data_IF_222027662170
#
_entry.id   IF_222027662170
#
_cell.length_a   1.000
_cell.length_b   1.000
_cell.length_c   1.000
_cell.angle_alpha   90.00
_cell.angle_beta   90.00
_cell.angle_gamma   90.00
#
_symmetry.space_group_name_H-M   'P 1'
#
loop_
_entity.id
_entity.type
_entity.pdbx_description
1 polymer ?
#
# COMPACT_ATOMS: atom_id res chain seq x y z
N UNK A 1 8.14 -14.39 -20.72
CA UNK A 1 6.34 -14.34 -20.34
C UNK A 1 6.12 -13.32 -19.16
N UNK A 2 5.53 -12.08 -19.46
CA UNK A 2 5.48 -11.27 -18.28
C UNK A 2 4.40 -11.99 -17.19
N UNK A 3 4.65 -12.06 -16.13
CA UNK A 3 4.64 -12.88 -14.62
C UNK A 3 3.40 -11.71 -14.11
N UNK A 4 2.15 -12.17 -13.60
CA UNK A 4 0.73 -11.39 -12.95
C UNK A 4 0.79 -11.72 -11.63
N UNK A 5 1.07 -10.90 -10.38
CA UNK A 5 0.40 -10.70 -9.04
C UNK A 5 -0.63 -10.25 -9.08
N UNK A 6 -1.59 -10.95 -7.93
CA UNK A 6 -3.30 -10.26 -7.68
C UNK A 6 -3.20 -10.65 -6.44
N UNK A 7 -4.04 -9.31 -6.23
CA UNK A 7 -4.35 -8.83 -4.22
C UNK A 7 -5.75 -8.83 -4.65
N UNK A 8 -6.56 -9.62 -4.27
CA UNK A 8 -7.80 -9.25 -3.53
C UNK A 8 -7.77 -8.54 -2.44
N UNK A 9 -8.66 -7.57 -2.11
CA UNK A 9 -8.66 -6.58 -0.89
C UNK A 9 -10.39 -6.72 -0.15
N UNK A 10 -11.03 -6.86 0.63
CA UNK A 10 -12.08 -5.89 1.18
C UNK A 10 -12.42 -4.67 1.56
N UNK A 11 -11.21 -3.93 1.75
CA UNK A 11 -10.74 -2.43 2.08
C UNK A 11 -10.84 -2.03 0.74
N UNK A 12 -11.36 -0.94 0.37
CA UNK A 12 -11.37 0.02 -0.54
C UNK A 12 -10.20 0.91 -0.81
N UNK A 13 -10.02 1.72 -0.05
CA UNK A 13 -8.40 2.57 0.53
C UNK A 13 -7.13 1.65 0.29
N UNK A 14 -7.52 0.40 0.77
CA UNK A 14 -5.74 -0.53 0.47
C UNK A 14 -6.20 -0.96 -1.24
N UNK A 15 -7.23 -1.33 -1.80
CA UNK A 15 -7.20 -1.47 -3.39
C UNK A 15 -6.74 -0.16 -3.99
N UNK A 16 -7.02 1.03 -4.00
CA UNK A 16 -7.09 2.26 -4.16
C UNK A 16 -5.26 2.60 -4.02
N UNK A 17 -4.89 2.39 -2.56
CA UNK A 17 -3.32 2.46 -2.54
C UNK A 17 -2.25 1.46 -3.08
N UNK A 18 -2.91 0.09 -3.21
CA UNK A 18 -1.97 -0.99 -4.10
C UNK A 18 -1.84 -0.43 -5.04
N UNK A 19 -3.15 0.00 -6.21
CA UNK A 19 -3.33 0.61 -7.67
C UNK A 19 -1.82 1.97 -7.64
N UNK A 20 -2.16 2.54 -6.63
CA UNK A 20 -1.27 3.70 -6.74
C UNK A 20 0.35 3.80 -6.92
N UNK A 21 0.49 2.81 -5.57
CA UNK A 21 1.98 2.29 -6.13
C UNK A 21 2.63 1.32 -7.29
N UNK A 22 1.17 0.52 -7.26
CA UNK A 22 1.90 -0.18 -8.91
C UNK A 22 2.08 1.05 -10.23
N UNK A 23 1.23 2.58 -10.36
CA UNK A 23 1.35 3.30 -10.95
C UNK A 23 2.53 3.93 -10.41
N UNK A 24 3.37 3.88 -9.70
CA UNK A 24 4.69 4.64 -9.28
C UNK A 24 5.74 3.91 -9.58
N UNK A 25 5.55 2.72 -9.40
CA UNK A 25 6.62 1.40 -9.68
C UNK A 25 6.75 1.78 -11.36
N UNK A 26 5.86 1.71 -12.23
CA UNK A 26 5.92 1.44 -13.35
C UNK A 26 6.27 2.60 -14.18
N UNK A 27 5.43 3.73 -13.35
CA UNK A 27 6.38 5.31 -13.88
C UNK A 27 7.89 4.99 -13.62
N UNK A 28 8.73 4.79 -12.54
CA UNK A 28 9.71 4.52 -12.38
C UNK A 28 10.53 3.33 -12.72
N UNK A 29 10.02 2.59 -13.68
CA UNK A 29 10.35 1.52 -14.00
C UNK A 29 11.34 0.23 -13.33
N UNK A 30 10.49 0.01 -12.28
CA UNK A 30 11.13 -0.38 -11.48
C UNK A 30 10.37 -1.79 -11.20
N UNK A 31 9.52 -2.32 -11.81
CA UNK A 31 8.55 -3.53 -11.95
C UNK A 31 8.36 -3.89 -13.37
N UNK A 32 8.65 -5.54 -13.62
CA UNK A 32 8.09 -5.83 -14.97
C UNK A 32 7.03 -6.61 -14.97
N UNK A 33 6.89 -6.94 -13.95
CA UNK A 33 5.31 -7.88 -13.83
C UNK A 33 4.35 -7.25 -13.70
N UNK A 34 2.83 -7.92 -14.51
CA UNK A 34 1.71 -7.44 -13.69
C UNK A 34 1.52 -7.14 -12.22
N UNK A 35 1.24 -6.53 -11.95
CA UNK A 35 0.51 -6.54 -10.11
C UNK A 35 -0.87 -5.77 -10.33
N UNK A 36 -1.75 -6.55 -9.72
CA UNK A 36 -3.59 -6.06 -10.01
C UNK A 36 -3.72 -6.70 -9.35
N UNK A 37 -4.43 -5.08 -8.22
CA UNK A 37 -5.34 -5.49 -7.26
C UNK A 37 -6.53 -5.16 -7.54
N UNK A 38 -7.94 -6.00 -6.70
CA UNK A 38 -8.90 -6.41 -7.03
C UNK A 38 -9.68 -6.18 -5.55
N UNK A 39 -10.79 -5.01 -5.57
CA UNK A 39 -11.87 -4.57 -4.33
C UNK A 39 -12.86 -5.74 -4.51
N UNK A 40 -12.91 -6.33 -3.70
CA UNK A 40 -14.17 -7.37 -3.46
C UNK A 40 -14.86 -6.93 -2.04
N UNK A 41 -16.50 -7.48 -2.19
CA UNK A 41 -17.55 -7.76 -1.14
C UNK A 41 -18.33 -8.68 -1.09
N UNK A 42 -19.68 -8.73 -0.77
CA UNK A 42 -20.68 -9.74 -0.57
C UNK A 42 -21.58 -9.80 -1.64
N UNK A 43 -21.27 -8.73 -2.58
CA UNK A 43 -21.70 -8.46 -3.69
C UNK A 43 -21.05 -8.71 -5.01
N UNK A 44 -19.84 -8.89 -4.73
CA UNK A 44 -18.57 -9.30 -6.07
C UNK A 44 -19.22 -10.37 -6.14
N UNK A 45 -19.40 -10.86 -7.68
CA UNK A 45 -19.45 -12.32 -8.64
C UNK A 45 -18.70 -12.83 -9.20
N UNK A 46 -18.55 -14.11 -9.29
CA UNK A 46 -17.86 -14.73 -9.82
C UNK A 46 -17.46 -14.91 -11.45
N UNK A 47 -16.75 -14.48 -12.46
CA UNK A 47 -16.48 -14.29 -13.30
C UNK A 47 -15.10 -15.42 -14.33
N UNK A 48 -15.89 -15.30 -15.44
CA UNK A 48 -14.73 -15.79 -16.39
C UNK A 48 -13.48 -14.72 -16.55
N UNK A 49 -13.32 -13.69 -16.48
CA UNK A 49 -12.38 -12.95 -16.80
C UNK A 49 -11.39 -12.91 -15.48
N UNK A 50 -12.11 -13.12 -14.18
CA UNK A 50 -11.48 -13.63 -13.01
C UNK A 50 -10.85 -14.97 -12.84
N UNK A 51 -11.74 -15.89 -13.34
CA UNK A 51 -10.96 -17.08 -13.92
C UNK A 51 -9.95 -16.87 -14.44
N UNK A 52 -9.61 -16.30 -15.56
CA UNK A 52 -8.68 -16.52 -16.73
C UNK A 52 -7.51 -15.09 -15.91
N UNK A 53 -7.54 -14.26 -15.24
CA UNK A 53 -7.17 -13.32 -14.22
C UNK A 53 -6.10 -14.14 -13.90
N UNK A 54 -6.21 -15.51 -12.95
CA UNK A 54 -6.01 -16.53 -11.94
C UNK A 54 -5.10 -17.27 -11.93
N UNK A 55 -5.69 -17.92 -13.22
CA UNK A 55 -5.32 -18.75 -13.80
C UNK A 55 -3.75 -18.18 -14.64
N UNK A 56 -3.57 -17.22 -14.99
CA UNK A 56 -2.50 -16.28 -15.85
C UNK A 56 -1.56 -15.80 -14.57
N UNK A 57 -2.17 -15.51 -13.07
CA UNK A 57 -1.11 -15.35 -12.16
C UNK A 57 -0.06 -16.42 -11.73
N UNK A 58 1.11 -15.90 -10.94
CA UNK A 58 2.01 -16.28 -10.59
C UNK A 58 1.71 -16.98 -8.91
N UNK A 59 0.70 -16.16 -8.42
CA UNK A 59 0.27 -16.16 -7.04
C UNK A 59 -0.92 -15.29 -7.03
N UNK A 60 -1.60 -15.84 -6.42
CA UNK A 60 -3.12 -14.92 -5.37
C UNK A 60 -3.29 -14.81 -4.08
N UNK A 61 -3.18 -13.68 -3.47
CA UNK A 61 -3.47 -13.15 -1.81
C UNK A 61 -5.12 -12.51 -2.44
N UNK A 62 -5.94 -13.03 -1.40
CA UNK A 62 -7.10 -12.72 -0.53
C UNK A 62 -6.90 -12.31 0.83
N UNK A 63 -7.10 -10.88 0.53
CA UNK A 63 -6.71 -10.42 2.00
C UNK A 63 -8.19 -9.48 2.55
N UNK A 64 -8.31 -10.08 4.06
CA UNK A 64 -9.64 -9.72 4.57
C UNK A 64 -8.52 -8.27 5.52
N UNK A 65 -9.28 -7.47 5.87
CA UNK A 65 -9.34 -6.63 7.31
C UNK A 65 -10.29 -7.26 8.44
N UNK A 66 -9.68 -7.42 9.46
CA UNK A 66 -10.68 -8.47 10.45
C UNK A 66 -10.72 -9.76 10.30
N UNK A 67 -11.73 -10.24 10.90
CA UNK A 67 -11.87 -11.85 10.67
C UNK A 67 -12.53 -12.25 9.42
N UNK A 68 -11.93 -13.50 9.04
CA UNK A 68 -12.41 -14.15 7.36
C UNK A 68 -13.81 -14.42 7.17
N UNK A 69 -14.61 -13.49 7.12
CA UNK A 69 -15.76 -13.90 6.08
C UNK A 69 -15.72 -14.37 4.88
N UNK A 70 -15.91 -15.63 4.51
CA UNK A 70 -16.06 -16.22 2.84
C UNK A 70 -17.23 -15.62 2.75
N UNK A 71 -17.32 -15.54 1.19
CA UNK A 71 -18.19 -15.26 0.50
C UNK A 71 -18.42 -16.33 -0.40
N UNK A 72 -19.69 -16.32 -1.54
CA UNK A 72 -19.53 -17.22 -2.34
C UNK A 72 -18.66 -17.25 -3.52
N UNK A 73 -18.28 -15.15 -3.81
CA UNK A 73 -17.10 -15.21 -4.24
C UNK A 73 -15.85 -16.10 -4.03
N UNK A 74 -15.17 -15.93 -2.64
CA UNK A 74 -13.67 -16.20 -2.38
C UNK A 74 -14.29 -17.29 -2.27
N UNK A 75 -14.98 -18.19 -2.25
CA UNK A 75 -15.34 -19.49 -2.52
C UNK A 75 -15.10 -20.33 -3.55
N UNK A 76 -15.77 -19.54 -4.50
CA UNK A 76 -15.90 -19.79 -5.77
C UNK A 76 -14.12 -19.92 -6.35
N UNK A 77 -13.74 -18.70 -6.04
CA UNK A 77 -11.99 -18.52 -6.29
C UNK A 77 -10.83 -19.65 -5.74
N UNK A 78 -11.70 -19.54 -4.33
CA UNK A 78 -10.78 -21.38 -3.70
C UNK A 78 -10.97 -22.38 -4.44
N UNK A 79 -11.75 -22.78 -4.83
CA UNK A 79 -12.32 -24.23 -5.72
C UNK A 79 -11.86 -23.84 -6.94
N UNK A 80 -11.69 -22.85 -7.76
CA UNK A 80 -11.05 -22.71 -8.48
C UNK A 80 -9.29 -22.95 -8.50
N UNK A 81 -8.99 -22.67 -7.74
CA UNK A 81 -7.61 -21.94 -7.77
C UNK A 81 -6.37 -23.65 -7.08
N UNK A 82 -8.02 -24.37 -6.48
CA UNK A 82 -7.29 -25.22 -6.17
C UNK A 82 -7.58 -26.57 -7.40
N UNK A 83 -8.87 -26.26 -7.97
CA UNK A 83 -8.65 -26.76 -8.88
C UNK A 83 -7.58 -27.23 -10.32
N UNK A 84 -7.32 -25.30 -10.66
CA UNK A 84 -6.46 -25.66 -11.47
C UNK A 84 -4.67 -25.25 -10.78
N UNK A 85 -4.42 -26.04 -9.59
CA UNK A 85 -3.50 -26.38 -8.65
C UNK A 85 -2.45 -24.69 -8.61
N UNK A 86 -3.18 -23.84 -8.49
CA UNK A 86 -2.36 -22.28 -8.39
C UNK A 86 -2.22 -21.96 -7.27
N UNK A 87 -0.76 -21.17 -7.24
CA UNK A 87 -0.26 -20.71 -5.94
C UNK A 87 -1.31 -19.83 -5.17
N UNK A 88 -1.52 -19.28 -3.75
CA UNK A 88 -2.65 -19.05 -3.43
C UNK A 88 -2.82 -19.12 -1.88
N UNK A 89 -3.04 -17.59 -0.96
CA UNK A 89 -3.36 -17.47 -0.10
C UNK A 89 -4.36 -16.63 0.58
N UNK A 90 -5.11 -17.47 1.55
CA UNK A 90 -6.95 -16.48 2.00
C UNK A 90 -6.45 -16.16 3.23
N UNK A 91 -6.24 -15.09 3.93
CA UNK A 91 -6.35 -14.92 5.03
C UNK A 91 -6.34 -13.19 5.79
N UNK A 92 -6.65 -13.19 7.01
CA UNK A 92 -6.70 -11.60 7.61
C UNK A 92 -5.31 -11.14 7.26
N UNK A 93 -5.32 -9.94 6.93
CA UNK A 93 -4.37 -8.88 6.82
C UNK A 93 -4.07 -7.97 8.31
N UNK A 94 -4.82 -8.76 9.49
CA UNK A 94 -5.25 -7.81 10.59
C UNK A 94 -4.97 -8.29 11.94
N UNK A 95 -5.44 -10.02 11.65
CA UNK A 95 -5.53 -11.06 12.58
C UNK A 95 -4.43 -12.28 12.14
N UNK A 96 -3.99 -12.99 12.98
CA UNK A 96 -3.07 -14.68 12.84
C UNK A 96 -3.82 -15.09 11.83
N UNK A 97 -5.31 -15.20 10.98
CA UNK A 97 -6.07 -15.57 10.29
C UNK A 97 -6.04 -16.38 8.80
N UNK A 98 -5.33 -17.88 8.80
CA UNK A 98 -5.71 -17.93 7.59
C UNK A 98 -6.40 -19.15 7.22
N UNK A 99 -7.45 -18.65 6.08
CA UNK A 99 -8.58 -19.46 5.31
C UNK A 99 -8.43 -20.87 4.58
N UNK A 100 -7.37 -20.66 3.95
CA UNK A 100 -6.51 -21.47 2.93
C UNK A 100 -5.30 -20.89 2.25
N UNK A 101 -4.79 -21.91 1.75
CA UNK A 101 -3.42 -21.52 1.25
C UNK A 101 -3.08 -22.55 0.61
N UNK A 102 -2.26 -22.64 -0.12
CA UNK A 102 -1.68 -23.87 -1.74
C UNK A 102 -0.50 -23.53 -2.12
N UNK A 103 0.73 -24.10 -1.90
CA UNK A 103 2.04 -23.33 -2.56
C UNK A 103 2.66 -22.07 -1.92
N UNK A 104 2.27 -21.54 -1.26
CA UNK A 104 2.52 -20.20 -0.14
C UNK A 104 2.97 -20.75 1.04
N UNK A 105 3.89 -19.87 1.75
CA UNK A 105 4.15 -20.43 3.25
C UNK A 105 3.45 -19.02 3.69
N UNK A 106 2.92 -19.36 5.05
CA UNK A 106 2.48 -18.44 5.84
C UNK A 106 3.04 -17.27 6.21
N UNK A 107 4.27 -17.50 6.43
CA UNK A 107 5.21 -16.35 6.77
C UNK A 107 4.95 -15.07 5.47
N UNK A 108 4.41 -15.57 4.27
CA UNK A 108 4.50 -14.74 3.20
C UNK A 108 3.25 -13.75 3.56
N UNK A 109 1.65 -14.85 4.27
CA UNK A 109 0.81 -13.59 4.97
C UNK A 109 1.05 -12.70 6.27
N UNK A 110 2.03 -13.10 6.68
CA UNK A 110 2.44 -12.30 7.81
C UNK A 110 3.51 -10.64 7.09
N UNK A 111 4.36 -11.23 6.66
CA UNK A 111 5.22 -10.32 5.72
C UNK A 111 3.88 -9.52 4.99
N UNK A 112 3.17 -9.64 3.97
CA UNK A 112 2.58 -8.78 3.42
C UNK A 112 1.03 -7.87 4.73
N UNK A 113 0.64 -8.77 5.61
CA UNK A 113 -0.27 -8.29 6.60
C UNK A 113 0.73 -7.14 7.12
N UNK A 114 2.39 -7.19 7.40
CA UNK A 114 2.87 -6.33 8.14
C UNK A 114 3.03 -4.86 7.15
N UNK A 115 2.84 -4.95 5.84
CA UNK A 115 3.58 -4.02 5.00
C UNK A 115 1.76 -3.25 4.81
N UNK A 116 0.71 -3.75 5.15
CA UNK A 116 -0.29 -3.15 4.83
C UNK A 116 -0.86 -2.81 6.16
N UNK A 117 -0.19 -3.68 7.58
CA UNK A 117 -0.45 -2.58 9.11
C UNK A 117 -0.11 -1.46 8.86
N UNK A 118 1.40 -1.53 8.49
CA UNK A 118 2.18 0.18 8.64
C UNK A 118 1.67 0.75 7.36
N UNK A 119 1.11 0.49 6.55
CA UNK A 119 0.48 1.73 5.73
C UNK A 119 1.61 2.51 5.13
N UNK A 120 1.43 3.35 4.17
CA UNK A 120 2.24 4.55 3.71
C UNK A 120 2.36 4.11 2.13
N UNK A 121 2.74 5.12 1.29
CA UNK A 121 3.12 4.67 0.34
C UNK A 121 4.33 4.16 0.25
N UNK A 122 5.93 3.88 0.79
CA UNK A 122 6.81 3.19 0.73
C UNK A 122 6.47 1.20 1.05
N UNK A 123 5.56 1.48 2.32
CA UNK A 123 5.14 -0.07 2.49
C UNK A 123 4.12 -0.46 1.09
N UNK A 124 3.25 -0.06 0.83
CA UNK A 124 2.56 -0.39 -0.66
C UNK A 124 3.71 -0.78 -1.65
N UNK A 125 4.85 0.14 -1.96
CA UNK A 125 5.67 -0.03 -3.06
C UNK A 125 6.23 -1.25 -2.64
N UNK A 126 6.67 -1.17 -1.80
CA UNK A 126 7.86 -2.88 -1.25
C UNK A 126 7.06 -3.70 -0.95
N UNK A 127 6.13 -3.78 -0.77
CA UNK A 127 5.11 -4.57 -0.89
C UNK A 127 4.80 -5.64 -2.49
N UNK A 128 4.67 -4.50 -3.44
CA UNK A 128 4.90 -4.95 -4.25
C UNK A 128 6.32 -5.56 -5.35
N UNK A 129 7.32 -4.79 -4.64
CA UNK A 129 8.59 -5.14 -5.13
C UNK A 129 8.46 -6.66 -4.41
N UNK A 130 8.49 -7.03 -3.07
CA UNK A 130 8.86 -8.18 -2.57
C UNK A 130 7.54 -9.22 -3.19
N UNK A 131 6.68 -8.64 -3.13
CA UNK A 131 5.89 -10.18 -3.83
C UNK A 131 6.77 -9.92 -5.42
N UNK A 132 6.95 -9.34 -6.33
CA UNK A 132 7.61 -9.78 -7.35
C UNK A 132 9.10 -10.29 -7.25
N UNK A 133 9.96 -10.01 -6.38
CA UNK A 133 11.25 -10.88 -6.08
C UNK A 133 10.76 -12.72 -5.90
N UNK A 134 9.76 -12.14 -4.92
CA UNK A 134 9.36 -13.78 -4.20
C UNK A 134 8.56 -14.66 -5.33
N UNK A 135 7.57 -13.71 -6.04
CA UNK A 135 6.46 -14.99 -6.99
C UNK A 135 6.53 -14.35 -8.45
N UNK A 136 7.28 -13.63 -8.81
CA UNK A 136 7.52 -13.21 -10.14
C UNK A 136 8.87 -13.33 -10.39
N UNK A 137 10.27 -13.80 -9.75
CA UNK A 137 12.03 -13.86 -9.87
C UNK A 137 12.20 -12.88 -10.52
N UNK A 138 11.61 -11.44 -10.26
CA UNK A 138 12.61 -10.45 -10.06
C UNK A 138 13.68 -9.87 -9.78
N UNK A 139 14.07 -9.33 -10.33
CA UNK A 139 15.75 -9.39 -9.72
C UNK A 139 15.70 -7.03 -8.93
N UNK A 140 15.21 -7.38 -8.50
CA UNK A 140 15.14 -6.10 -7.58
C UNK A 140 14.94 -6.05 -6.25
N UNK A 141 15.56 -4.71 -5.67
CA UNK A 141 15.11 -4.69 -4.41
C UNK A 141 14.40 -4.42 -3.43
N UNK A 142 13.94 -4.66 -2.24
CA UNK A 142 12.65 -4.34 -1.38
C UNK A 142 13.24 -4.34 -0.11
N UNK A 143 13.06 -3.08 0.43
CA UNK A 143 12.94 -2.61 2.16
C UNK A 143 11.84 -3.29 2.96
N UNK A 144 12.36 -3.95 3.98
CA UNK A 144 11.42 -4.83 4.73
C UNK A 144 9.98 -3.97 5.18
N UNK A 145 8.96 -4.40 6.23
CA UNK A 145 8.08 -3.49 6.22
C UNK A 145 8.33 -2.53 7.67
N UNK A 146 7.99 -1.20 7.19
CA UNK A 146 8.55 -0.28 8.36
C UNK A 146 7.34 0.40 9.23
N UNK A 147 7.41 0.56 10.04
CA UNK A 147 6.36 1.52 11.23
C UNK A 147 6.17 2.75 10.34
N UNK A 148 4.70 3.62 10.11
CA UNK A 148 4.27 4.69 9.79
C UNK A 148 4.79 5.26 11.19
N UNK A 149 5.35 6.41 11.16
CA UNK A 149 5.37 7.50 12.12
C UNK A 149 3.78 7.75 12.96
N UNK A 150 3.62 7.62 14.03
CA UNK A 150 2.29 8.09 15.06
C UNK A 150 1.84 9.56 15.23
N UNK A 151 2.88 10.39 14.76
CA UNK A 151 2.97 11.31 14.92
C UNK A 151 4.36 12.21 14.24
N UNK A 152 4.41 13.53 13.25
CA UNK A 152 5.10 14.25 12.69
C UNK A 152 5.07 15.49 11.86
N UNK A 153 5.99 16.19 11.57
CA UNK A 153 5.23 17.34 10.68
C UNK A 153 6.00 16.62 9.27
N UNK A 154 4.70 17.23 8.56
CA UNK A 154 4.38 16.48 7.03
C UNK A 154 5.27 17.37 5.98
N UNK A 155 6.15 16.66 5.30
CA UNK A 155 6.95 17.88 4.22
C UNK A 155 5.91 17.49 3.29
N UNK A 156 5.11 19.20 2.99
CA UNK A 156 4.11 19.24 1.24
C UNK A 156 5.09 19.82 0.43
N UNK A 157 6.16 20.10 0.57
CA UNK A 157 6.63 20.86 0.09
C UNK A 157 7.00 20.72 -1.38
N UNK A 158 6.72 18.79 -2.15
CA UNK A 158 6.77 18.31 -3.23
C UNK A 158 6.29 17.52 -3.84
N UNK A 159 5.50 17.61 -4.66
CA UNK A 159 4.97 16.18 -5.81
C UNK A 159 6.05 15.78 -5.79
N UNK A 160 7.09 15.65 -5.43
CA UNK A 160 8.20 14.39 -5.56
C UNK A 160 8.50 13.85 -3.91
N UNK A 161 8.39 12.37 -3.99
CA UNK A 161 8.73 11.67 -2.60
C UNK A 161 10.58 12.04 -2.55
N UNK A 162 11.29 12.77 -1.76
CA UNK A 162 12.53 12.91 -1.34
C UNK A 162 12.69 11.07 -0.77
N UNK A 163 13.24 10.35 -1.75
CA UNK A 163 13.69 9.30 -1.70
C UNK A 163 15.02 9.71 -0.35
N UNK A 164 14.59 9.61 0.50
CA UNK A 164 14.98 9.41 2.16
C UNK A 164 14.61 9.02 3.26
N UNK A 165 14.14 7.68 3.15
CA UNK A 165 13.71 6.65 4.59
C UNK A 165 12.79 7.31 5.47
N UNK A 166 11.78 6.27 5.56
CA UNK A 166 11.38 6.55 6.58
C UNK A 166 10.76 7.29 7.53
N UNK A 167 10.04 8.30 7.64
CA UNK A 167 9.33 9.13 7.91
C UNK A 167 10.29 10.01 9.47
N UNK A 168 11.58 10.25 8.69
CA UNK A 168 12.32 11.16 9.60
C UNK A 168 11.54 12.49 9.93
N UNK A 169 11.58 12.42 10.68
CA UNK A 169 11.45 13.94 11.67
C UNK A 169 12.64 14.33 11.71
N UNK A 170 13.61 14.68 10.24
CA UNK A 170 14.46 15.89 9.84
C UNK A 170 14.12 16.80 10.89
N UNK A 171 14.50 17.05 12.49
CA UNK A 171 14.75 17.35 13.19
C UNK A 171 15.73 19.12 13.20
N UNK A 172 15.66 19.22 12.06
CA UNK A 172 16.36 20.19 11.06
C UNK A 172 15.03 21.41 10.58
N UNK A 173 13.97 20.61 10.23
CA UNK A 173 13.22 22.05 9.82
C UNK A 173 12.74 23.22 10.66
N UNK A 174 12.41 21.83 12.18
CA UNK A 174 12.21 23.29 13.82
C UNK A 174 13.35 23.89 14.13
N UNK A 175 14.72 23.53 13.76
CA UNK A 175 16.06 24.18 14.10
C UNK A 175 16.23 25.52 13.09
N UNK A 176 15.82 25.40 11.64
CA UNK A 176 15.89 26.38 10.96
C UNK A 176 15.26 27.58 10.83
N UNK A 177 13.40 27.04 11.82
CA UNK A 177 13.18 27.87 12.27
C UNK A 177 13.35 29.23 13.19
N UNK A 178 14.39 29.13 13.79
CA UNK A 178 14.70 29.71 14.89
C UNK A 178 15.29 31.32 14.19
N UNK A 179 15.85 31.50 13.65
CA UNK A 179 16.68 32.78 13.24
C UNK A 179 15.54 33.46 11.66
N UNK A 180 14.49 33.07 11.48
CA UNK A 180 13.41 33.80 10.67
C UNK A 180 12.34 34.74 11.55
N UNK A 181 12.16 35.16 10.97
CA UNK A 181 11.25 36.72 11.96
C UNK A 181 10.03 36.22 11.63
N UNK A 182 9.63 35.67 10.23
CA UNK A 182 7.92 35.47 9.87
C UNK A 182 7.29 34.38 11.01
N UNK A 183 5.99 35.33 11.31
CA UNK A 183 5.21 34.34 12.16
C UNK A 183 4.63 32.69 11.75
N UNK A 184 4.88 32.01 12.60
CA UNK A 184 4.89 30.85 12.52
C UNK A 184 3.27 30.13 12.46
N UNK A 185 2.74 29.51 11.56
CA UNK A 185 1.02 28.89 11.72
C UNK A 185 1.66 27.46 11.88
N UNK A 186 1.22 26.83 13.32
CA UNK A 186 0.93 24.96 13.26
C UNK A 186 -0.35 24.67 12.35
N UNK A 187 -0.72 23.91 12.04
CA UNK A 187 -1.40 23.39 11.35
C UNK A 187 -1.62 21.45 11.49
N UNK A 188 -2.59 21.80 12.21
CA UNK A 188 -3.00 20.38 12.58
C UNK A 188 -3.30 19.78 11.75
N UNK A 189 -3.45 18.28 11.39
CA UNK A 189 -4.08 17.27 9.98
C UNK A 189 -3.98 16.18 10.98
N UNK A 190 -5.71 15.32 10.10
CA UNK A 190 -5.47 13.91 10.37
C UNK A 190 -4.25 13.23 9.92
N UNK A 191 -3.67 12.25 10.62
CA UNK A 191 -3.10 11.10 10.54
C UNK A 191 -3.07 10.17 9.03
N UNK A 192 -4.16 10.22 8.77
CA UNK A 192 -5.47 9.47 8.08
C UNK A 192 -5.23 10.14 6.67
N UNK A 193 -5.17 11.85 6.50
CA UNK A 193 -4.56 12.26 5.41
C UNK A 193 -3.36 11.95 4.51
N UNK A 194 -2.45 11.81 5.84
CA UNK A 194 -0.86 12.14 5.53
C UNK A 194 -0.88 10.34 5.31
N UNK A 195 -1.24 9.42 5.42
CA UNK A 195 -1.34 7.76 5.16
C UNK A 195 -1.61 7.68 3.92
N UNK A 196 -2.76 8.42 3.64
CA UNK A 196 -3.69 8.18 2.36
C UNK A 196 -3.00 9.56 1.66
N UNK A 197 -2.00 9.92 1.85
CA UNK A 197 -1.62 11.12 0.83
C UNK A 197 -2.69 12.16 0.63
N UNK A 198 -3.57 12.53 0.96
CA UNK A 198 -5.70 13.29 0.96
C UNK A 198 -4.84 14.81 1.32
N UNK A 199 -3.61 14.76 0.83
CA UNK A 199 -2.64 15.91 1.59
C UNK A 199 -2.95 17.56 0.36
N UNK A 200 -3.96 17.50 -0.45
CA UNK A 200 -3.88 18.22 -1.89
C UNK A 200 -4.74 19.65 -0.99
N UNK A 201 -5.37 19.65 0.01
CA UNK A 201 -6.36 20.73 0.56
C UNK A 201 -5.11 21.68 1.11
N UNK A 202 -4.22 20.66 2.33
CA UNK A 202 -3.07 21.15 3.03
C UNK A 202 -2.09 21.67 2.04
N UNK A 203 -2.02 21.24 1.05
CA UNK A 203 -0.93 21.81 0.34
C UNK A 203 -1.52 23.41 -0.18
N UNK A 204 -2.47 23.76 -0.57
CA UNK A 204 -3.30 24.81 -1.29
C UNK A 204 -3.11 25.71 0.26
N UNK A 205 -3.69 25.30 1.33
CA UNK A 205 -3.52 26.11 2.81
C UNK A 205 -2.41 26.31 3.07
N UNK A 206 -1.43 25.61 2.99
CA UNK A 206 -0.16 25.94 2.86
C UNK A 206 0.54 27.02 1.87
N UNK A 207 0.41 26.88 0.90
CA UNK A 207 0.85 27.83 -0.18
C UNK A 207 0.03 29.24 -0.12
N UNK A 208 -1.52 29.03 0.45
CA UNK A 208 -1.89 30.55 1.08
C UNK A 208 -1.54 31.26 1.83
N UNK A 209 -0.95 30.35 2.97
CA UNK A 209 -0.03 31.06 4.13
C UNK A 209 1.47 31.70 3.86
N UNK A 210 1.94 30.74 3.16
CA UNK A 210 3.09 31.45 2.39
C UNK A 210 3.17 32.46 1.46
N UNK A 211 2.46 32.39 0.71
CA UNK A 211 1.99 33.67 0.23
C UNK A 211 1.97 35.03 0.64
N UNK A 212 1.46 34.45 1.57
CA UNK A 212 1.09 36.12 3.02
C UNK A 212 2.64 36.13 3.62
N UNK A 213 3.41 35.63 3.33
CA UNK A 213 4.69 35.50 4.25
C UNK A 213 4.63 35.12 5.54
N UNK A 214 3.66 34.31 5.48
CA UNK A 214 3.77 33.67 7.26
C UNK A 214 4.51 32.51 6.96
N UNK A 215 5.17 31.00 7.82
CA UNK A 215 5.67 29.86 7.80
C UNK A 215 4.74 29.38 8.40
N UNK A 216 4.76 28.22 7.44
CA UNK A 216 3.64 26.53 7.82
C UNK A 216 4.29 25.52 8.86
N UNK A 217 4.33 25.16 9.55
CA UNK A 217 3.81 23.73 10.65
C UNK A 217 2.98 22.84 10.25
N UNK A 218 2.83 21.84 9.14
CA UNK A 218 2.05 20.96 9.22
C UNK A 218 2.27 19.57 10.29
N UNK A 219 1.24 19.60 11.17
CA UNK A 219 1.81 18.45 12.36
C UNK A 219 0.64 17.80 12.43
#
# INVERSE_FOLDING_TARGET
MKKTIVIFTNVERQYQRLNQAVRYLNREKLICSDCISLFFNSETNYSEAIGKLMLHSSVVFFLWQGAVYPTEFSNACKRFLLKNQKRFIMGSSTQPEVEAVHEVDVAALAQVSQYIFNSGTENYRNLWLYLCVEFAGEEVSYLPPAAFPWMGVADLSYGKIKDDSAGSISGTDAAECIDDPRPLVGILFARENWIWQEVAYLKELVNALEDQGLRTLPV
#
